data_IF_140772270126
#
_entry.id   IF_140772270126
#
_cell.length_a   1.000
_cell.length_b   1.000
_cell.length_c   1.000
_cell.angle_alpha   90.00
_cell.angle_beta   90.00
_cell.angle_gamma   90.00
#
_symmetry.space_group_name_H-M   'P 1'
#
loop_
_entity.id
_entity.type
_entity.pdbx_description
1 polymer ?
#
# COMPACT_ATOMS: atom_id res chain seq x y z
N UNK A 1 24.48 -5.37 -38.88
CA UNK A 1 24.54 -5.73 -37.24
C UNK A 1 23.70 -5.13 -36.58
N UNK A 2 22.79 -5.43 -36.80
CA UNK A 2 21.54 -5.60 -36.02
C UNK A 2 21.79 -6.14 -34.30
N UNK A 3 21.56 -5.04 -33.39
CA UNK A 3 21.50 -5.69 -31.94
C UNK A 3 20.09 -6.29 -31.50
N UNK A 4 20.74 -7.81 -31.07
CA UNK A 4 20.05 -8.59 -30.50
C UNK A 4 19.17 -8.45 -29.52
N UNK A 5 18.11 -8.07 -29.97
CA UNK A 5 17.03 -8.20 -28.79
C UNK A 5 16.82 -9.33 -28.05
N UNK A 6 17.54 -9.20 -26.92
CA UNK A 6 17.36 -10.35 -25.71
C UNK A 6 15.93 -10.24 -25.22
N UNK A 7 15.42 -11.63 -25.27
CA UNK A 7 14.28 -12.03 -24.85
C UNK A 7 14.07 -11.73 -23.78
N UNK A 8 13.47 -10.42 -22.97
CA UNK A 8 13.18 -10.08 -21.47
C UNK A 8 11.75 -11.42 -20.83
N UNK A 9 11.59 -11.91 -22.02
CA UNK A 9 10.53 -13.64 -20.88
C UNK A 9 11.23 -14.47 -20.66
N UNK A 10 12.98 -14.74 -20.54
CA UNK A 10 13.48 -15.50 -20.29
C UNK A 10 13.75 -15.29 -18.24
N UNK A 11 13.59 -14.18 -17.95
CA UNK A 11 13.53 -13.94 -16.51
C UNK A 11 12.71 -14.18 -15.85
N UNK A 12 12.97 -15.54 -15.30
CA UNK A 12 13.40 -16.39 -14.26
C UNK A 12 12.28 -16.08 -13.46
N UNK A 13 10.93 -15.94 -13.77
CA UNK A 13 9.52 -16.06 -12.50
C UNK A 13 9.92 -17.17 -11.11
N UNK A 14 10.95 -17.13 -10.63
CA UNK A 14 11.67 -17.44 -9.31
C UNK A 14 10.34 -16.75 -9.09
N UNK A 15 9.70 -17.91 -8.10
CA UNK A 15 8.19 -17.63 -6.99
C UNK A 15 8.93 -17.75 -5.85
N UNK A 16 8.57 -16.30 -5.35
CA UNK A 16 9.07 -15.19 -4.14
C UNK A 16 9.19 -16.98 -2.95
N UNK A 17 10.24 -16.76 -1.83
CA UNK A 17 10.42 -17.57 -1.03
C UNK A 17 9.37 -17.23 -0.13
N UNK A 18 8.94 -17.80 0.80
CA UNK A 18 8.11 -17.56 1.91
C UNK A 18 8.93 -17.28 2.96
N UNK A 19 8.73 -16.35 3.93
CA UNK A 19 9.31 -16.38 5.32
C UNK A 19 9.24 -17.65 6.17
N UNK A 20 10.36 -17.99 6.45
CA UNK A 20 10.68 -18.81 7.46
C UNK A 20 9.72 -18.91 8.82
N UNK A 21 9.65 -20.29 9.44
CA UNK A 21 9.10 -20.01 11.19
C UNK A 21 10.18 -18.86 11.64
N UNK A 22 11.50 -19.04 11.63
CA UNK A 22 12.17 -18.29 12.71
C UNK A 22 11.94 -16.55 12.07
N UNK A 23 11.67 -16.14 10.90
CA UNK A 23 11.17 -14.74 10.62
C UNK A 23 9.87 -14.30 11.01
N UNK A 24 8.53 -15.29 11.26
CA UNK A 24 7.56 -15.41 12.06
C UNK A 24 7.56 -15.33 13.28
N UNK A 25 8.51 -15.71 13.88
CA UNK A 25 9.05 -15.45 15.38
C UNK A 25 9.45 -14.26 15.88
N UNK A 26 10.03 -13.05 14.20
CA UNK A 26 10.14 -11.91 14.71
C UNK A 26 8.94 -10.95 14.58
N UNK A 27 7.90 -11.26 14.71
CA UNK A 27 6.82 -10.36 14.79
C UNK A 27 6.05 -10.28 16.17
N UNK A 28 6.79 -11.29 16.96
CA UNK A 28 7.08 -10.75 18.38
C UNK A 28 7.34 -9.64 18.81
N UNK A 29 8.15 -8.87 18.23
CA UNK A 29 8.65 -7.67 18.27
C UNK A 29 8.07 -6.59 18.43
N UNK A 30 6.78 -6.59 17.80
CA UNK A 30 5.55 -5.31 17.66
C UNK A 30 5.32 -5.15 19.17
N UNK A 31 5.44 -5.16 20.22
CA UNK A 31 5.50 -4.53 21.62
C UNK A 31 6.77 -3.68 21.92
N UNK A 32 7.99 -4.37 21.42
CA UNK A 32 8.81 -3.22 21.79
C UNK A 32 9.06 -2.13 20.48
N UNK A 33 8.59 -2.04 19.34
CA UNK A 33 8.76 -1.63 17.82
C UNK A 33 7.64 -0.58 18.79
N UNK A 34 6.40 -0.79 18.76
CA UNK A 34 5.70 0.43 19.86
C UNK A 34 6.13 1.36 20.81
N UNK A 35 7.07 0.62 21.64
CA UNK A 35 7.81 1.23 22.41
C UNK A 35 8.69 2.36 22.22
N UNK A 36 9.52 2.06 21.09
CA UNK A 36 10.48 2.72 20.33
C UNK A 36 10.02 3.96 19.60
N UNK A 37 8.49 3.65 19.14
CA UNK A 37 7.37 4.75 18.76
C UNK A 37 7.45 6.03 19.01
N UNK A 38 6.61 4.93 20.45
CA UNK A 38 6.45 6.31 21.62
C UNK A 38 7.32 7.32 22.17
N UNK A 39 8.54 6.65 22.33
CA UNK A 39 10.07 7.27 22.59
C UNK A 39 10.33 8.43 21.77
N UNK A 40 9.98 7.56 20.54
CA UNK A 40 10.31 8.75 19.13
C UNK A 40 9.67 9.76 18.86
N UNK A 41 8.44 9.77 19.29
CA UNK A 41 7.73 10.73 18.93
C UNK A 41 7.68 11.72 19.82
N UNK A 42 8.01 11.57 20.94
CA UNK A 42 8.58 12.41 21.82
C UNK A 42 9.49 13.70 21.73
N UNK A 43 10.40 12.54 21.18
CA UNK A 43 11.80 13.07 20.80
C UNK A 43 12.35 14.01 19.41
N UNK A 44 11.53 13.66 18.85
CA UNK A 44 11.99 14.28 17.22
C UNK A 44 10.94 15.20 16.48
N UNK A 45 11.57 16.47 16.22
CA UNK A 45 11.19 17.80 15.88
C UNK A 45 10.38 16.91 14.20
N UNK A 46 9.30 16.87 14.16
CA UNK A 46 9.23 16.56 12.69
C UNK A 46 7.95 18.04 12.74
N UNK A 47 8.89 18.44 10.92
CA UNK A 47 8.65 19.46 10.51
C UNK A 47 6.89 19.42 9.86
N UNK A 48 5.99 19.95 10.68
CA UNK A 48 4.49 20.99 10.48
C UNK A 48 4.85 21.10 8.56
N UNK A 49 3.71 20.96 8.24
CA UNK A 49 3.37 21.23 7.16
C UNK A 49 2.82 22.78 6.89
N UNK A 50 2.66 23.68 6.55
CA UNK A 50 1.66 24.58 6.52
C UNK A 50 0.25 23.96 5.63
N UNK A 51 -0.87 24.75 5.76
CA UNK A 51 -2.36 24.69 5.73
C UNK A 51 -2.03 24.36 3.97
N UNK A 52 -1.49 25.25 3.37
CA UNK A 52 -1.59 25.32 2.17
C UNK A 52 -0.78 23.90 1.18
N UNK A 53 -0.44 23.27 2.18
CA UNK A 53 0.73 22.33 1.75
C UNK A 53 -0.05 21.30 2.34
N UNK A 54 -1.30 21.11 2.82
CA UNK A 54 -1.79 19.89 3.57
C UNK A 54 -2.31 19.08 2.78
N UNK A 55 -2.34 17.77 2.69
CA UNK A 55 -2.70 16.32 1.42
C UNK A 55 -3.59 15.45 2.14
N UNK A 56 -4.33 15.17 1.37
CA UNK A 56 -5.44 14.44 1.75
C UNK A 56 -4.73 13.06 1.78
N UNK A 57 -4.47 12.04 2.97
CA UNK A 57 -4.26 10.72 2.42
C UNK A 57 -5.22 9.84 2.93
N UNK A 58 -5.24 8.42 2.40
CA UNK A 58 -6.25 7.52 2.76
C UNK A 58 -5.67 6.43 2.76
N UNK A 59 -6.22 5.60 4.43
CA UNK A 59 -4.93 4.44 4.80
C UNK A 59 -6.29 3.39 4.55
N UNK A 60 -5.31 2.29 4.23
CA UNK A 60 -6.11 1.09 4.13
C UNK A 60 -5.52 -0.01 4.68
N UNK A 61 -6.48 -0.97 5.18
CA UNK A 61 -5.65 -1.55 6.57
C UNK A 61 -4.98 -2.82 5.66
N UNK A 62 -4.32 -3.88 6.33
CA UNK A 62 -4.03 -5.04 6.14
C UNK A 62 -5.26 -5.86 6.02
N UNK A 63 -4.87 -7.61 5.71
CA UNK A 63 -5.89 -8.32 5.40
C UNK A 63 -6.10 -8.81 7.04
N UNK A 64 -7.58 -9.02 7.23
CA UNK A 64 -8.17 -9.10 8.58
C UNK A 64 -8.24 -7.78 9.48
N UNK A 65 -7.35 -7.12 8.89
CA UNK A 65 -7.28 -5.91 10.18
C UNK A 65 -8.32 -4.65 9.64
N UNK A 66 -8.58 -3.94 10.40
CA UNK A 66 -9.75 -2.70 10.20
C UNK A 66 -8.68 -1.18 10.61
N UNK A 67 -9.46 -0.31 10.29
CA UNK A 67 -9.00 1.28 9.99
C UNK A 67 -8.09 1.27 11.13
N UNK A 68 -8.87 0.98 12.67
CA UNK A 68 -8.75 1.42 13.60
C UNK A 68 -6.70 0.55 13.84
N UNK A 69 -6.24 -0.18 12.75
CA UNK A 69 -4.97 -0.45 13.46
C UNK A 69 -3.83 0.34 12.66
N UNK A 70 -4.47 1.30 11.60
CA UNK A 70 -3.60 2.41 11.55
C UNK A 70 -4.29 3.66 12.17
N UNK A 71 -4.43 4.00 13.27
CA UNK A 71 -4.92 4.93 13.51
C UNK A 71 -3.51 5.53 14.38
N UNK A 72 -2.65 4.86 14.90
CA UNK A 72 -1.03 5.59 14.73
C UNK A 72 -0.83 6.21 13.42
N UNK A 73 -0.73 5.65 12.63
CA UNK A 73 -0.73 6.56 11.30
C UNK A 73 -0.98 7.42 10.92
N UNK A 74 -2.52 7.55 10.80
CA UNK A 74 -3.57 8.57 10.68
C UNK A 74 -3.02 9.66 11.87
N UNK A 75 -2.74 9.62 13.09
CA UNK A 75 -2.51 10.49 14.09
C UNK A 75 -1.26 11.08 13.70
N UNK A 76 -0.33 10.39 12.80
CA UNK A 76 0.89 10.90 12.74
C UNK A 76 0.85 12.03 11.54
N UNK A 77 0.24 11.36 10.62
CA UNK A 77 -0.24 12.05 9.44
C UNK A 77 -1.25 13.84 9.81
N UNK A 78 -2.05 13.32 10.43
CA UNK A 78 -2.89 14.56 11.33
C UNK A 78 -1.74 15.26 11.61
N UNK A 79 -0.87 15.23 13.04
CA UNK A 79 0.26 15.88 13.69
C UNK A 79 1.42 16.85 12.27
N UNK A 80 1.35 16.22 11.45
CA UNK A 80 2.01 16.82 10.27
C UNK A 80 1.29 17.94 9.60
N UNK A 81 0.08 18.13 9.87
CA UNK A 81 -0.64 18.69 9.19
C UNK A 81 -1.65 18.70 7.84
N UNK A 82 -1.41 17.32 7.32
CA UNK A 82 -1.81 16.57 6.85
C UNK A 82 -3.60 16.01 6.98
N UNK A 83 -4.42 15.61 6.28
CA UNK A 83 -5.80 15.32 6.36
C UNK A 83 -5.75 13.69 6.42
N UNK A 84 -5.90 13.10 7.27
CA UNK A 84 -5.96 11.31 7.10
C UNK A 84 -7.40 11.25 7.21
N UNK A 85 -7.52 10.23 6.27
CA UNK A 85 -9.27 9.49 6.13
C UNK A 85 -8.79 8.02 6.02
N UNK A 86 -9.78 7.52 7.02
CA UNK A 86 -9.91 6.00 6.93
C UNK A 86 -10.73 5.28 5.63
N UNK A 87 -10.03 4.19 5.40
CA UNK A 87 -10.93 3.50 3.81
C UNK A 87 -12.47 3.12 4.21
N UNK A 88 -13.10 3.25 5.69
CA UNK A 88 -13.95 2.60 5.99
C UNK A 88 -14.30 1.17 6.33
N UNK A 89 -12.89 0.52 6.42
CA UNK A 89 -12.80 -1.10 6.39
C UNK A 89 -12.97 -1.63 8.03
N UNK A 90 -14.10 -1.85 8.54
CA UNK A 90 -13.93 -2.76 9.70
C UNK A 90 -13.07 -3.85 10.09
N UNK A 91 -13.30 -5.13 8.47
CA UNK A 91 -12.01 -6.07 8.91
C UNK A 91 -11.81 -6.52 7.47
N UNK A 92 -10.91 -5.97 6.88
CA UNK A 92 -10.68 -6.53 5.65
C UNK A 92 -10.02 -8.25 5.20
N UNK A 93 -11.56 -8.75 5.60
CA UNK A 93 -11.16 -10.08 4.71
C UNK A 93 -12.64 -10.37 3.92
N UNK A 94 -13.58 -8.72 2.99
CA UNK A 94 -14.42 -8.97 2.22
C UNK A 94 -14.05 -9.60 0.61
N UNK A 95 -14.93 -10.28 -0.13
CA UNK A 95 -14.47 -10.28 -1.41
C UNK A 95 -13.32 -9.32 -2.07
N UNK A 96 -12.29 -9.74 -2.65
CA UNK A 96 -11.53 -8.26 -3.43
C UNK A 96 -12.29 -7.40 -4.22
N UNK A 97 -13.06 -8.05 -4.92
CA UNK A 97 -13.81 -7.17 -5.82
C UNK A 97 -14.29 -6.21 -5.51
N UNK A 98 -16.00 -6.41 -4.08
CA UNK A 98 -16.30 -5.45 -3.37
C UNK A 98 -15.59 -4.61 -2.88
N UNK A 99 -14.73 -4.96 -2.17
CA UNK A 99 -13.68 -4.33 -1.23
C UNK A 99 -12.88 -3.18 -2.24
N UNK A 100 -12.32 -3.20 -3.36
CA UNK A 100 -12.23 -2.65 -4.65
C UNK A 100 -13.14 -1.39 -4.62
N UNK A 101 -14.10 -2.06 -5.17
CA UNK A 101 -15.61 -0.88 -5.61
C UNK A 101 -16.17 -0.10 -4.45
N UNK A 102 -16.05 -0.69 -3.10
CA UNK A 102 -16.09 0.66 -2.02
C UNK A 102 -15.00 1.42 -2.04
N UNK A 103 -13.25 1.09 -2.34
CA UNK A 103 -12.20 1.89 -2.04
C UNK A 103 -11.97 2.35 -3.17
N UNK A 104 -12.83 2.47 -4.26
CA UNK A 104 -12.94 3.73 -5.52
C UNK A 104 -13.86 4.48 -5.10
N UNK A 105 -15.31 3.79 -4.73
CA UNK A 105 -16.08 5.14 -3.96
C UNK A 105 -15.81 5.63 -3.13
N UNK A 106 -14.97 5.15 -1.89
CA UNK A 106 -14.41 6.29 -1.01
C UNK A 106 -13.26 7.39 -1.70
N UNK A 107 -12.27 7.14 -2.41
CA UNK A 107 -11.38 7.72 -2.95
C UNK A 107 -12.34 8.83 -4.02
N UNK A 108 -12.88 8.35 -4.36
CA UNK A 108 -14.28 9.57 -5.59
C UNK A 108 -14.29 10.16 -4.76
N UNK A 109 -15.62 10.35 -3.61
CA UNK A 109 -15.73 11.15 -2.54
C UNK A 109 -15.07 11.78 -2.03
N UNK A 110 -13.52 11.13 -1.41
CA UNK A 110 -12.68 12.41 -1.12
C UNK A 110 -12.13 13.08 -2.21
N UNK A 111 -12.07 12.51 -3.68
CA UNK A 111 -11.34 13.28 -4.54
C UNK A 111 -12.44 14.93 -4.71
N UNK A 112 -13.67 14.35 -4.55
CA UNK A 112 -14.75 15.04 -4.91
C UNK A 112 -14.86 16.49 -3.74
N UNK A 113 -14.59 15.55 -2.69
CA UNK A 113 -15.17 16.81 -1.71
C UNK A 113 -13.42 17.77 -1.26
N UNK A 114 -12.24 17.21 -1.56
CA UNK A 114 -11.12 17.87 -1.01
C UNK A 114 -10.65 18.61 -2.49
N UNK A 115 -11.14 18.56 -3.31
CA UNK A 115 -10.76 19.39 -4.91
C UNK A 115 -9.24 18.86 -5.38
N UNK A 116 -8.81 18.01 -4.94
CA UNK A 116 -7.40 17.01 -5.02
C UNK A 116 -7.26 16.27 -5.46
N UNK A 117 -5.71 15.65 -5.91
CA UNK A 117 -5.73 14.00 -5.59
C UNK A 117 -5.32 13.84 -4.35
N UNK A 118 -5.31 12.35 -4.05
CA UNK A 118 -5.28 11.53 -2.97
C UNK A 118 -3.95 11.06 -2.88
N UNK A 119 -3.14 10.74 -1.35
CA UNK A 119 -2.18 10.08 -1.46
C UNK A 119 -2.71 8.70 -0.67
N UNK A 120 -2.11 7.70 -1.29
CA UNK A 120 -2.56 6.48 -0.56
C UNK A 120 -1.82 5.34 -0.04
N UNK A 121 -2.07 5.45 0.91
CA UNK A 121 -0.84 4.23 1.97
C UNK A 121 -1.79 3.19 2.37
N UNK A 122 -1.12 2.10 1.80
CA UNK A 122 -1.77 0.90 2.11
C UNK A 122 -0.73 0.04 2.53
N UNK A 123 -1.05 -1.08 3.72
CA UNK A 123 -0.55 -1.52 4.86
C UNK A 123 -0.60 -3.43 4.02
N UNK A 124 0.08 -4.08 4.07
CA UNK A 124 0.05 -5.98 3.22
C UNK A 124 -0.59 -5.14 1.82
N UNK A 125 -1.63 -6.50 2.18
CA UNK A 125 -3.26 -6.09 1.51
C UNK A 125 -3.67 -4.99 1.03
N UNK A 126 -3.44 -4.19 1.66
CA UNK A 126 -3.90 -2.50 1.70
C UNK A 126 -2.94 -2.12 0.54
N UNK A 127 -1.86 -2.11 0.67
CA UNK A 127 -0.97 -1.95 -0.38
C UNK A 127 -1.15 -2.01 -1.67
N UNK A 128 -1.51 -3.59 -1.86
CA UNK A 128 -1.98 -4.22 -2.96
C UNK A 128 -3.48 -3.34 -3.46
N UNK A 129 -4.08 -3.68 -2.88
CA UNK A 129 -5.36 -2.20 -3.04
C UNK A 129 -5.31 -0.99 -3.50
N UNK A 130 -3.93 -0.29 -2.71
CA UNK A 130 -3.54 1.13 -3.39
C UNK A 130 -3.11 1.32 -4.36
N UNK A 131 -1.99 0.01 -5.22
CA UNK A 131 -1.76 0.24 -6.51
C UNK A 131 -3.02 -0.13 -7.38
N UNK A 132 -3.86 -1.10 -7.45
CA UNK A 132 -4.56 -1.46 -7.97
C UNK A 132 -5.41 0.21 -8.37
N UNK A 133 -6.17 0.50 -7.65
CA UNK A 133 -6.65 2.40 -7.44
C UNK A 133 -5.99 3.26 -7.92
N UNK A 134 -4.01 3.36 -8.08
CA UNK A 134 -3.56 3.76 -8.64
C UNK A 134 -3.75 3.36 -10.07
N UNK A 135 -3.91 2.28 -10.59
CA UNK A 135 -3.93 1.68 -12.19
C UNK A 135 -5.44 2.27 -12.81
N UNK A 136 -6.42 1.45 -12.42
CA UNK A 136 -7.88 2.30 -12.26
C UNK A 136 -8.00 3.91 -12.28
N UNK A 137 -7.86 4.60 -11.73
CA UNK A 137 -8.04 6.11 -11.03
C UNK A 137 -6.89 6.82 -11.01
N UNK A 138 -5.62 7.11 -12.21
CA UNK A 138 -4.31 7.65 -11.89
C UNK A 138 -4.33 9.34 -11.19
N UNK A 139 -5.44 10.04 -11.70
CA UNK A 139 -6.20 11.40 -11.72
C UNK A 139 -6.34 11.43 -10.32
N UNK A 140 -7.15 10.32 -10.06
CA UNK A 140 -7.54 10.99 -8.26
C UNK A 140 -6.48 10.50 -7.57
N UNK A 141 -5.26 9.85 -7.82
CA UNK A 141 -3.89 9.69 -7.07
C UNK A 141 -3.02 10.35 -6.88
N UNK A 142 -2.52 11.19 -5.78
CA UNK A 142 -1.28 11.88 -5.59
C UNK A 142 -0.40 11.00 -5.95
N UNK A 143 -0.27 9.66 -4.77
CA UNK A 143 0.86 8.97 -5.12
C UNK A 143 0.35 7.98 -3.95
N UNK A 144 1.35 6.57 -3.97
CA UNK A 144 1.12 5.06 -3.81
C UNK A 144 2.59 5.39 -2.82
N UNK A 145 2.27 4.56 -1.03
CA UNK A 145 2.96 4.56 -0.59
C UNK A 145 2.45 2.64 0.28
N UNK A 146 3.00 2.13 0.13
CA UNK A 146 2.90 0.53 0.24
C UNK A 146 3.84 -0.06 1.40
N UNK A 147 3.08 -0.41 2.22
CA UNK A 147 3.93 -1.39 3.75
C UNK A 147 4.08 -2.77 3.63
N UNK A 148 4.85 -3.41 3.74
CA UNK A 148 5.03 -4.75 3.83
C UNK A 148 3.80 -5.12 2.38
N UNK A 149 3.67 -4.71 1.46
CA UNK A 149 2.80 -5.43 0.20
C UNK A 149 3.48 -6.54 -0.55
N UNK A 150 2.46 -7.40 -0.92
CA UNK A 150 3.44 -8.23 -1.74
C UNK A 150 2.76 -7.84 -3.02
N UNK A 151 3.94 -7.15 -3.90
CA UNK A 151 3.34 -6.80 -5.50
C UNK A 151 4.02 -8.00 -6.35
N UNK A 152 4.28 -8.77 -6.23
CA UNK A 152 4.52 -9.82 -6.90
C UNK A 152 3.83 -11.40 -6.54
N UNK A 153 3.15 -12.09 -6.89
CA UNK A 153 2.43 -13.31 -6.41
C UNK A 153 1.53 -13.08 -4.97
N UNK A 154 0.77 -12.18 -4.86
CA UNK A 154 0.29 -11.83 -3.73
C UNK A 154 -0.08 -13.18 -2.75
N UNK A 155 -0.38 -13.97 -3.44
CA UNK A 155 -0.98 -15.24 -2.84
C UNK A 155 0.08 -16.31 -2.49
N UNK A 156 1.12 -16.59 -2.91
CA UNK A 156 2.59 -17.28 -2.40
C UNK A 156 3.03 -16.49 -1.58
N UNK A 157 3.19 -15.02 -1.59
CA UNK A 157 4.23 -14.51 -0.40
C UNK A 157 3.68 -14.82 0.55
N UNK A 158 2.83 -14.60 1.48
CA UNK A 158 2.15 -14.61 2.68
C UNK A 158 2.75 -16.41 3.25
N UNK A 159 2.91 -16.07 4.30
CA UNK A 159 3.52 -17.38 5.40
C UNK A 159 2.28 -18.35 4.97
N UNK A 160 2.19 -19.35 5.65
CA UNK A 160 1.26 -20.53 5.42
C UNK A 160 0.51 -20.45 6.92
N UNK A 161 0.42 -19.91 7.62
CA UNK A 161 -0.56 -19.01 8.31
C UNK A 161 -1.64 -18.43 7.76
N UNK A 162 -0.80 -17.04 7.24
CA UNK A 162 -1.97 -16.27 6.51
C UNK A 162 -2.76 -16.86 5.92
N UNK A 163 -2.28 -17.57 4.74
CA UNK A 163 -3.39 -18.89 3.90
C UNK A 163 -3.88 -19.53 4.13
N UNK A 164 -3.64 -19.94 5.33
CA UNK A 164 -4.81 -21.27 6.21
C UNK A 164 -5.63 -20.77 6.67
N UNK A 165 -5.56 -19.22 7.21
CA UNK A 165 -6.82 -18.37 8.01
C UNK A 165 -7.72 -18.01 6.63
N UNK A 166 -7.04 -17.29 5.88
CA UNK A 166 -7.64 -17.00 4.90
C UNK A 166 -8.58 -17.68 4.08
N UNK A 167 -8.18 -19.21 3.34
CA UNK A 167 -8.84 -19.98 3.40
C UNK A 167 -9.99 -20.66 4.39
N UNK A 168 -9.64 -20.70 6.11
CA UNK A 168 -10.72 -20.95 6.87
C UNK A 168 -11.85 -19.97 6.17
N UNK A 169 -11.57 -18.73 6.58
CA UNK A 169 -12.79 -17.73 6.54
C UNK A 169 -13.22 -17.77 4.65
N UNK A 170 -12.58 -18.01 3.73
CA UNK A 170 -13.64 -18.36 2.50
C UNK A 170 -14.60 -19.17 2.70
N UNK A 171 -14.16 -20.85 3.70
CA UNK A 171 -15.01 -21.77 3.74
C UNK A 171 -16.18 -21.72 4.58
N UNK A 172 -15.58 -20.52 5.66
CA UNK A 172 -16.87 -20.23 6.83
C UNK A 172 -18.01 -19.23 5.60
N UNK A 173 -17.40 -18.46 5.02
CA UNK A 173 -18.09 -17.34 4.45
C UNK A 173 -18.97 -18.29 3.10
N UNK A 174 -19.11 -19.73 3.21
CA UNK A 174 -19.67 -20.80 2.08
C UNK A 174 -19.12 -19.93 0.77
N UNK A 175 -18.01 -19.71 0.56
CA UNK A 175 -16.75 -19.42 -0.91
C UNK A 175 -16.14 -20.55 -0.65
N UNK A 176 -16.27 -21.95 -1.21
CA UNK A 176 -15.46 -22.64 -1.25
C UNK A 176 -14.24 -22.67 -2.44
N UNK A 177 -14.39 -22.03 -2.93
CA UNK A 177 -13.14 -21.97 -3.68
C UNK A 177 -12.22 -20.31 -3.92
N UNK A 178 -12.60 -20.24 -1.93
CA UNK A 178 -11.99 -18.97 -1.82
C UNK A 178 -12.00 -17.34 -2.38
N UNK A 179 -12.20 -16.63 -2.44
CA UNK A 179 -11.83 -15.16 -2.87
C UNK A 179 -10.24 -15.04 -3.19
N UNK A 180 -10.04 -15.78 -2.62
CA UNK A 180 -8.17 -15.58 -2.80
C UNK A 180 -7.59 -16.91 -3.80
N UNK A 181 -8.41 -17.78 -4.38
CA UNK A 181 -7.83 -18.97 -5.11
C UNK A 181 -8.02 -17.99 -6.62
N UNK A 182 -7.32 -19.22 -7.37
CA UNK A 182 -6.70 -18.74 -8.65
C UNK A 182 -7.62 -18.78 -9.69
N UNK A 183 -8.72 -19.64 -8.75
CA UNK A 183 -9.76 -19.76 -10.18
C UNK A 183 -11.25 -18.88 -9.38
N UNK A 184 -10.92 -17.98 -9.08
CA UNK A 184 -12.03 -16.91 -8.46
C UNK A 184 -11.90 -15.97 -9.54
N UNK A 185 -12.94 -15.56 -10.17
CA UNK A 185 -13.36 -14.39 -10.65
C UNK A 185 -13.03 -13.00 -10.63
N UNK A 186 -13.45 -12.76 -8.99
CA UNK A 186 -13.25 -11.85 -8.27
C UNK A 186 -12.03 -11.77 -7.69
N UNK A 187 -10.52 -12.76 -8.34
CA UNK A 187 -9.48 -12.25 -7.92
C UNK A 187 -9.00 -11.07 -8.01
N UNK A 188 -8.15 -10.23 -7.34
CA UNK A 188 -7.18 -9.16 -7.08
C UNK A 188 -6.32 -9.27 -8.16
N UNK A 189 -6.81 -9.06 -9.97
CA UNK A 189 -5.81 -9.19 -10.51
C UNK A 189 -4.40 -8.16 -10.41
N UNK A 190 -3.73 -8.45 -10.26
CA UNK A 190 -2.80 -8.55 -9.72
C UNK A 190 -2.14 -9.12 -11.24
N UNK A 191 -2.89 -8.95 -12.26
CA UNK A 191 -2.73 -9.35 -13.75
C UNK A 191 -1.66 -8.67 -14.69
N UNK A 192 -1.10 -6.93 -14.24
CA UNK A 192 -0.38 -6.35 -14.77
C UNK A 192 0.92 -6.22 -13.51
N UNK A 193 2.45 -6.64 -13.29
CA UNK A 193 3.50 -6.45 -13.30
C UNK A 193 3.73 -4.88 -13.61
N UNK A 194 2.87 -3.77 -14.29
CA UNK A 194 3.38 -2.57 -14.79
C UNK A 194 3.18 -1.78 -13.85
N UNK A 195 3.99 -0.84 -13.34
CA UNK A 195 4.24 0.00 -12.55
C UNK A 195 3.05 0.93 -12.66
N UNK A 196 2.49 1.57 -11.78
CA UNK A 196 1.37 3.07 -11.73
C UNK A 196 1.83 4.06 -12.32
N UNK A 197 1.77 5.17 -12.85
CA UNK A 197 1.82 5.91 -13.77
C UNK A 197 2.18 7.20 -12.61
N UNK A 198 1.67 6.77 -11.23
CA UNK A 198 1.67 7.72 -10.07
C UNK A 198 3.19 7.38 -9.17
N UNK A 199 3.65 8.71 -8.80
CA UNK A 199 4.64 8.19 -7.60
C UNK A 199 4.36 6.98 -7.15
N UNK A 200 5.42 6.08 -6.83
CA UNK A 200 5.21 5.10 -5.95
C UNK A 200 6.53 4.46 -4.86
N UNK A 201 6.09 4.47 -3.68
CA UNK A 201 6.82 3.98 -2.99
C UNK A 201 6.74 2.74 -2.36
N UNK A 202 7.53 1.55 -2.43
CA UNK A 202 7.14 0.59 -2.02
C UNK A 202 8.23 0.33 -0.36
N UNK A 203 7.88 0.14 1.01
CA UNK A 203 8.96 -0.03 2.09
C UNK A 203 8.43 -1.43 2.16
N UNK A 204 9.36 -1.89 2.70
CA UNK A 204 9.78 -3.16 2.53
C UNK A 204 10.86 -3.58 4.00
N UNK A 205 10.53 -4.84 4.40
CA UNK A 205 11.93 -5.75 5.35
C UNK A 205 11.85 -6.51 5.50
N UNK A 206 13.63 -6.79 5.12
CA UNK A 206 14.01 -8.60 5.27
C UNK A 206 13.95 -9.13 6.41
N UNK A 207 12.94 -8.59 7.50
CA UNK A 207 12.81 -8.80 9.12
C UNK A 207 11.47 -9.30 9.05
N UNK A 208 10.53 -9.10 7.66
CA UNK A 208 9.14 -9.11 8.04
C UNK A 208 9.11 -10.66 8.01
N UNK A 209 8.20 -11.50 8.76
CA UNK A 209 7.55 -12.16 9.30
C UNK A 209 6.49 -12.76 8.55
N UNK A 210 5.97 -12.46 7.68
CA UNK A 210 4.45 -12.25 7.12
C UNK A 210 4.88 -12.49 5.49
N UNK A 211 5.02 -11.49 5.22
CA UNK A 211 5.74 -11.36 3.69
C UNK A 211 6.79 -11.22 3.57
N UNK A 212 6.67 -12.38 2.42
CA UNK A 212 8.60 -11.92 2.02
C UNK A 212 9.04 -11.21 1.17
N UNK A 213 9.99 -10.37 1.89
CA UNK A 213 10.67 -8.54 1.44
C UNK A 213 10.55 -9.13 -0.22
N UNK A 214 11.38 -10.12 -0.85
CA UNK A 214 11.32 -10.03 -2.26
C UNK A 214 9.78 -9.68 -2.93
N UNK A 215 9.09 -10.59 -2.47
CA UNK A 215 7.61 -10.00 -2.96
C UNK A 215 6.90 -8.99 -3.03
N UNK A 216 7.77 -7.54 -1.55
CA UNK A 216 7.59 -6.59 -1.84
C UNK A 216 8.00 -5.88 -2.56
N UNK A 217 9.40 -5.94 -3.65
CA UNK A 217 10.16 -4.89 -4.17
C UNK A 217 9.77 -5.00 -5.71
N UNK A 218 9.20 -3.86 -6.34
CA UNK A 218 9.33 -3.41 -7.21
C UNK A 218 10.73 -3.37 -8.56
N UNK A 219 10.26 -4.60 -9.85
CA UNK A 219 11.64 -4.64 -10.40
C UNK A 219 11.73 -4.09 -11.88
N UNK A 220 10.78 -3.39 -11.86
CA UNK A 220 10.41 -2.48 -13.55
C UNK A 220 11.14 -1.86 -13.77
N UNK A 221 12.01 -0.75 -12.93
CA UNK A 221 12.97 -0.02 -12.93
C UNK A 221 12.59 1.47 -13.35
N UNK A 222 11.25 1.67 -13.42
CA UNK A 222 10.30 2.61 -13.44
C UNK A 222 10.86 4.04 -12.72
N UNK A 223 10.42 5.02 -13.10
CA UNK A 223 11.27 6.35 -13.09
C UNK A 223 10.33 6.84 -11.61
N UNK A 224 8.83 6.10 -11.33
CA UNK A 224 8.06 6.68 -11.26
C UNK A 224 7.85 5.70 -9.80
N UNK A 225 8.72 4.69 -9.65
CA UNK A 225 8.97 3.62 -8.27
C UNK A 225 10.01 3.88 -7.43
N UNK A 226 9.94 3.35 -6.24
CA UNK A 226 11.18 3.56 -5.29
C UNK A 226 10.73 2.19 -4.49
N UNK A 227 12.01 1.67 -4.19
CA UNK A 227 11.85 0.72 -2.95
C UNK A 227 12.87 0.89 -1.44
N UNK A 228 12.02 0.96 -0.50
CA UNK A 228 12.79 1.54 0.67
C UNK A 228 12.68 0.66 1.51
N UNK A 229 13.98 -0.02 1.85
CA UNK A 229 14.76 -1.07 3.06
C UNK A 229 14.48 -0.21 4.40
N UNK A 230 13.70 -0.90 4.98
CA UNK A 230 13.17 -0.39 6.67
C UNK A 230 13.54 -2.13 7.64
N UNK A 231 13.86 -1.79 8.86
CA UNK A 231 14.05 -2.69 9.89
C UNK A 231 12.91 -2.32 10.71
N UNK A 232 11.96 -4.03 10.45
CA UNK A 232 11.27 -3.96 11.73
C UNK A 232 10.19 -5.51 11.17
N UNK A 233 9.22 -5.65 12.15
CA UNK A 233 8.12 -6.64 11.30
C UNK A 233 7.11 -6.00 10.83
N UNK A 234 6.90 -7.42 10.60
CA UNK A 234 5.39 -6.92 9.53
C UNK A 234 4.07 -6.15 10.20
N UNK A 235 3.73 -6.10 11.38
CA UNK A 235 2.39 -6.15 12.13
C UNK A 235 3.23 -4.65 12.28
N UNK A 236 4.43 -4.39 13.25
CA UNK A 236 5.04 -3.15 13.08
C UNK A 236 5.45 -2.17 12.33
N UNK A 237 5.29 -2.11 10.98
CA UNK A 237 5.44 -1.30 10.14
C UNK A 237 4.48 -0.29 10.42
N UNK A 238 3.34 -0.22 11.01
CA UNK A 238 2.86 0.54 11.19
C UNK A 238 2.87 1.50 12.25
N UNK A 239 3.84 1.10 12.94
CA UNK A 239 4.28 1.96 14.31
C UNK A 239 5.63 2.27 14.35
N UNK A 240 6.59 1.82 12.93
CA UNK A 240 7.66 1.67 13.28
C UNK A 240 8.25 3.27 12.61
N UNK A 241 8.99 4.14 12.81
CA UNK A 241 9.64 5.62 13.14
C UNK A 241 10.50 5.76 11.63
N UNK A 242 11.26 4.84 11.31
CA UNK A 242 11.79 4.54 10.06
C UNK A 242 10.71 4.54 8.74
N UNK A 243 9.75 3.69 8.75
CA UNK A 243 8.57 4.13 8.27
C UNK A 243 8.22 5.52 8.33
N UNK A 244 7.68 5.91 9.59
CA UNK A 244 7.40 7.06 9.48
C UNK A 244 7.69 8.40 8.88
N UNK A 245 9.57 7.88 9.17
CA UNK A 245 10.41 9.09 8.51
C UNK A 245 9.91 9.27 6.50
N UNK A 246 10.17 7.75 6.16
CA UNK A 246 9.75 7.84 4.66
C UNK A 246 8.67 8.46 4.16
N UNK A 247 7.57 8.03 4.73
CA UNK A 247 6.00 8.93 5.03
C UNK A 247 6.25 9.78 5.19
N UNK A 248 6.74 10.41 6.07
CA UNK A 248 6.94 12.42 6.06
C UNK A 248 7.54 13.10 5.24
N UNK A 249 8.94 12.28 4.42
CA UNK A 249 9.47 12.65 3.17
C UNK A 249 8.49 12.97 2.27
N UNK A 250 8.37 11.93 1.98
CA UNK A 250 7.01 11.26 0.61
C UNK A 250 6.02 12.47 0.85
N UNK A 251 5.68 12.68 1.56
CA UNK A 251 4.11 13.93 2.00
C UNK A 251 4.88 15.27 1.88
N UNK A 252 6.26 15.72 2.10
CA UNK A 252 6.56 16.69 2.16
C UNK A 252 7.35 17.24 0.61
N UNK A 253 7.16 16.09 -0.33
CA UNK A 253 7.21 16.28 -1.83
C UNK A 253 6.35 17.05 -2.78
N UNK A 254 6.77 17.93 -3.56
CA UNK A 254 5.78 18.52 -4.79
C UNK A 254 4.60 17.70 -5.04
N UNK A 255 3.52 18.52 -5.05
CA UNK A 255 2.55 18.01 -5.67
C UNK A 255 2.59 17.55 -7.27
N UNK A 256 2.28 16.48 -7.70
CA UNK A 256 1.87 16.17 -9.55
C UNK A 256 1.30 17.54 -10.01
N UNK A 257 1.97 17.71 -10.96
CA UNK A 257 1.29 19.14 -11.67
C UNK A 257 -0.16 18.51 -12.28
N UNK A 258 -1.15 18.96 -11.79
CA UNK A 258 -2.20 18.90 -12.58
C UNK A 258 -2.05 18.60 -14.42
N UNK A 259 -2.36 17.88 -14.85
CA UNK A 259 -2.86 17.70 -16.58
C UNK A 259 -3.85 18.72 -16.07
N UNK A 260 -4.19 19.39 -16.90
CA UNK A 260 -5.66 20.12 -17.18
C UNK A 260 -5.83 19.70 -18.38
N UNK A 261 -6.94 19.39 -17.63
CA UNK A 261 -8.07 18.53 -18.12
C UNK A 261 -8.80 19.13 -19.27
N UNK A 262 -8.70 18.18 -20.69
CA UNK A 262 -9.31 19.42 -21.81
C UNK A 262 -10.76 19.94 -21.60
N UNK A 263 -11.47 19.23 -21.23
CA UNK A 263 -12.75 20.32 -19.97
C UNK A 263 -12.37 21.83 -19.94
N UNK A 264 -11.14 21.88 -18.87
CA UNK A 264 -11.29 22.91 -18.00
C UNK A 264 -10.45 23.81 -19.42
N UNK A 265 -10.10 23.34 -20.38
CA UNK A 265 -9.96 24.55 -21.59
C UNK A 265 -10.40 24.92 -22.16
N UNK A 266 -12.08 24.37 -22.16
CA UNK A 266 -13.27 25.20 -22.51
C UNK A 266 -14.21 25.97 -21.89
N UNK A 267 -13.67 26.38 -20.60
CA UNK A 267 -14.46 27.16 -19.62
C UNK A 267 -13.87 28.81 -19.73
N UNK A 268 -12.52 28.80 -20.43
CA UNK A 268 -11.85 30.64 -20.11
C UNK A 268 -12.42 31.22 -21.78
N UNK A 269 -13.00 30.46 -22.64
CA UNK A 269 -13.50 31.29 -23.87
C UNK A 269 -15.19 31.59 -23.45
N UNK A 270 -15.31 32.79 -22.99
CA UNK A 270 -16.65 33.38 -22.80
C UNK A 270 -16.45 34.55 -22.30
#
# INVERSE_FOLDING_TARGET
MTPEFADVSSRNKLLPKRPSMFDALGEFRVPLEASIYWLGALTHPWPRVSPRNAQVVMLIPGFMAGDMTLAPLANFCRWLGHRALYAGILSNSECPRETMRKLNARLALAYEKFEQPIVVIGQSLGGVYAREIAHEQPEMVERVISLGSPLRTPRNAANLAVQAVARSIAAIRGRADGCLSESCECGLMLSDESPPEVPTTHIYSRTDGVVHWESCVDLSGAPTVENVEVMGSHVGMGLNPDVYRVIADRLAMPRRRRLRSAADSRAVRI
#
